data_IF_787718944613
#
_entry.id   IF_787718944613
#
_cell.length_a   1.000
_cell.length_b   1.000
_cell.length_c   1.000
_cell.angle_alpha   90.00
_cell.angle_beta   90.00
_cell.angle_gamma   90.00
#
_symmetry.space_group_name_H-M   'P 1'
#
loop_
_entity.id
_entity.type
_entity.pdbx_description
1 polymer ?
#
# COMPACT_ATOMS: atom_id res chain seq x y z
N UNK A 1 16.51 14.63 -6.53
CA UNK A 1 14.94 14.10 -6.28
C UNK A 1 14.63 13.29 -4.88
N UNK A 2 13.89 14.50 -4.02
CA UNK A 2 12.70 14.58 -3.03
C UNK A 2 11.99 13.41 -2.95
N UNK A 3 12.18 11.99 -2.79
CA UNK A 3 11.41 10.94 -2.26
C UNK A 3 10.69 11.29 -0.92
N UNK A 4 9.73 11.63 -0.53
CA UNK A 4 9.24 11.16 0.96
C UNK A 4 8.61 10.05 0.95
N UNK A 5 9.38 9.17 1.29
CA UNK A 5 8.05 8.21 1.93
C UNK A 5 7.46 8.30 3.19
N UNK A 6 6.54 8.30 3.09
CA UNK A 6 5.32 8.23 4.28
C UNK A 6 4.78 6.66 4.32
N UNK A 7 4.90 5.84 5.72
CA UNK A 7 4.01 4.37 5.63
C UNK A 7 2.67 5.37 6.43
N UNK A 8 1.89 5.67 5.17
CA UNK A 8 0.83 5.93 5.70
C UNK A 8 -0.15 4.67 6.89
N UNK A 9 0.33 4.94 8.02
CA UNK A 9 -0.52 3.99 8.80
C UNK A 9 -1.79 4.46 8.85
N UNK A 10 -2.93 3.71 7.73
CA UNK A 10 -4.29 4.32 7.54
C UNK A 10 -4.70 3.08 8.78
N UNK A 11 -5.82 3.09 9.55
CA UNK A 11 -6.86 2.11 10.21
C UNK A 11 -7.57 2.05 8.88
N UNK A 12 -7.87 1.33 8.45
CA UNK A 12 -8.69 0.74 7.39
C UNK A 12 -10.03 0.55 7.72
N UNK A 13 -10.91 1.89 7.86
CA UNK A 13 -12.38 1.23 7.26
C UNK A 13 -12.23 1.44 6.05
N UNK A 14 -12.13 0.78 5.08
CA UNK A 14 -12.25 0.26 3.32
C UNK A 14 -13.04 0.53 3.49
N UNK A 15 -13.76 1.81 2.72
CA UNK A 15 -14.87 2.59 2.24
C UNK A 15 -14.84 2.14 1.10
N UNK A 16 -16.42 1.32 -0.04
CA UNK A 16 -16.40 1.25 -1.47
C UNK A 16 -17.16 2.66 -1.88
N UNK A 17 -16.66 2.87 -2.53
CA UNK A 17 -17.04 5.06 -2.85
C UNK A 17 -18.65 4.93 -3.39
N UNK A 18 -19.39 5.65 -3.08
CA UNK A 18 -19.11 6.84 -2.93
C UNK A 18 -20.00 7.61 -1.57
N UNK A 19 -19.40 7.82 -0.78
CA UNK A 19 -20.39 8.77 0.19
C UNK A 19 -18.67 9.37 0.76
N UNK A 20 -18.19 10.03 0.16
CA UNK A 20 -17.23 10.84 0.46
C UNK A 20 -17.77 11.50 1.86
N UNK A 21 -18.81 12.35 1.71
CA UNK A 21 -19.39 13.31 2.83
C UNK A 21 -19.67 12.61 4.38
N UNK A 22 -20.16 10.86 4.30
CA UNK A 22 -20.16 11.13 5.95
C UNK A 22 -18.83 10.41 6.57
N UNK A 23 -17.57 10.26 5.93
CA UNK A 23 -16.79 9.45 6.70
C UNK A 23 -15.59 11.05 6.98
N UNK A 24 -16.12 12.39 6.22
CA UNK A 24 -15.62 13.20 6.67
C UNK A 24 -16.09 13.53 8.36
N UNK A 25 -16.96 13.87 9.03
CA UNK A 25 -17.54 13.94 10.12
C UNK A 25 -17.06 13.18 11.63
N UNK A 26 -16.27 12.04 11.24
CA UNK A 26 -16.01 11.00 12.30
C UNK A 26 -14.37 10.83 12.49
N UNK A 27 -13.41 11.45 11.11
CA UNK A 27 -12.31 11.22 11.23
C UNK A 27 -11.46 11.96 11.83
N UNK A 28 -11.12 11.94 13.32
CA UNK A 28 -10.04 12.49 13.87
C UNK A 28 -9.07 11.44 14.35
N UNK A 29 -7.90 11.88 13.64
CA UNK A 29 -6.63 10.99 13.88
C UNK A 29 -7.27 10.30 15.05
N UNK A 30 -6.93 8.71 15.44
CA UNK A 30 -7.02 8.41 16.78
C UNK A 30 -6.03 8.74 17.51
N UNK A 31 -5.97 9.43 18.74
CA UNK A 31 -5.04 10.43 19.94
C UNK A 31 -4.10 8.39 20.17
N UNK A 32 -4.72 7.59 20.16
CA UNK A 32 -3.68 6.20 20.14
C UNK A 32 -3.05 6.16 19.11
N UNK A 33 -2.51 6.68 17.80
CA UNK A 33 -1.93 6.42 17.04
C UNK A 33 0.02 6.89 17.34
N UNK A 34 -0.24 7.75 18.39
CA UNK A 34 1.13 8.37 18.56
C UNK A 34 1.67 7.34 19.32
N UNK A 35 0.80 6.95 20.36
CA UNK A 35 1.51 5.26 21.58
C UNK A 35 2.22 4.61 20.70
N UNK A 36 1.09 4.08 19.66
CA UNK A 36 2.06 2.75 18.40
C UNK A 36 2.95 3.14 17.67
N UNK A 37 3.09 4.31 17.55
CA UNK A 37 4.12 5.11 16.42
C UNK A 37 5.72 4.94 17.50
N UNK A 38 5.31 4.82 18.69
CA UNK A 38 6.12 4.83 19.86
C UNK A 38 7.20 3.53 19.91
N UNK A 39 5.87 2.91 20.25
CA UNK A 39 5.94 1.24 20.15
C UNK A 39 6.93 0.89 19.05
N UNK A 40 7.34 1.41 17.59
CA UNK A 40 7.60 0.92 16.88
C UNK A 40 9.12 1.91 16.63
N UNK A 41 9.57 2.15 17.53
CA UNK A 41 11.08 2.56 17.79
C UNK A 41 11.92 1.46 17.20
N UNK A 42 12.52 1.81 16.15
CA UNK A 42 13.69 0.62 15.43
C UNK A 42 13.23 -0.22 15.23
N UNK A 43 12.00 -0.70 14.62
CA UNK A 43 11.46 -1.31 13.87
C UNK A 43 11.87 -1.52 12.19
N UNK A 44 12.12 -2.40 11.89
CA UNK A 44 13.56 -2.31 10.36
C UNK A 44 12.32 -3.26 9.61
N UNK A 45 12.00 -2.45 8.59
CA UNK A 45 11.12 -2.80 6.92
C UNK A 45 11.77 -2.87 6.02
N UNK A 46 11.78 -4.69 5.38
CA UNK A 46 12.32 -4.75 3.96
C UNK A 46 11.09 -4.45 3.34
N UNK A 47 11.38 -4.06 2.37
CA UNK A 47 10.28 -3.19 1.74
C UNK A 47 11.00 -3.51 0.15
N UNK A 48 10.10 -4.37 -0.71
CA UNK A 48 9.98 -4.64 -1.93
C UNK A 48 9.06 -3.69 -3.05
N UNK A 49 9.66 -2.87 -3.47
CA UNK A 49 8.45 -2.07 -4.91
C UNK A 49 8.41 -2.46 -6.02
N UNK A 50 7.30 -2.57 -6.31
CA UNK A 50 7.11 -3.30 -7.72
C UNK A 50 5.94 -2.36 -8.44
N UNK A 51 6.81 -1.08 -9.00
CA UNK A 51 5.73 0.04 -10.03
C UNK A 51 6.19 -0.36 -11.32
N UNK A 52 5.05 -0.18 -12.03
CA UNK A 52 4.36 -0.81 -13.25
C UNK A 52 2.66 0.06 -13.39
N UNK A 53 2.80 0.31 -14.57
CA UNK A 53 1.59 0.78 -15.17
C UNK A 53 0.10 -0.22 -14.46
N UNK A 54 -1.12 0.10 -13.70
CA UNK A 54 -1.71 -1.07 -12.93
C UNK A 54 -3.01 -0.75 -14.21
N UNK A 55 -3.27 -1.59 -14.92
CA UNK A 55 -4.70 -2.12 -15.42
C UNK A 55 -5.65 -2.75 -14.53
N UNK A 56 -6.90 -2.04 -14.53
CA UNK A 56 -7.81 -3.11 -14.08
C UNK A 56 -8.35 -4.03 -15.45
N UNK A 57 -8.39 -5.24 -15.25
CA UNK A 57 -8.81 -6.08 -16.37
C UNK A 57 -9.26 -6.95 -15.20
N UNK A 58 -11.29 -7.23 -15.31
CA UNK A 58 -12.14 -8.16 -14.60
C UNK A 58 -12.01 -8.33 -13.22
N UNK A 59 -11.77 -6.86 -13.15
CA UNK A 59 -11.55 -6.24 -11.64
C UNK A 59 -10.19 -6.53 -10.80
N UNK A 60 -9.26 -7.35 -11.36
CA UNK A 60 -8.04 -7.74 -10.83
C UNK A 60 -6.95 -6.42 -11.34
N UNK A 61 -6.03 -5.62 -10.96
CA UNK A 61 -4.65 -5.37 -10.95
C UNK A 61 -4.00 -6.25 -11.61
N UNK A 62 -4.36 -5.35 -13.37
CA UNK A 62 -2.85 -6.40 -13.65
C UNK A 62 -1.73 -5.27 -14.15
N UNK A 63 -0.49 -5.51 -13.81
CA UNK A 63 0.81 -4.40 -14.23
C UNK A 63 1.00 -5.17 -16.03
N UNK A 64 0.50 -3.91 -16.70
CA UNK A 64 1.08 -3.99 -17.81
C UNK A 64 2.05 -2.60 -18.13
N UNK A 65 2.86 -3.12 -19.02
CA UNK A 65 3.90 -2.45 -19.67
C UNK A 65 5.18 -2.43 -18.92
N UNK A 66 6.44 -1.85 -18.63
CA UNK A 66 7.16 -1.83 -18.14
C UNK A 66 7.37 -1.77 -16.72
N UNK A 67 8.01 -2.65 -15.83
CA UNK A 67 7.77 -3.37 -14.43
C UNK A 67 9.46 -2.31 -14.39
N UNK A 68 9.59 -1.97 -12.68
CA UNK A 68 10.51 -0.97 -12.22
C UNK A 68 10.08 -1.89 -10.81
N UNK A 69 10.90 -3.58 -10.53
CA UNK A 69 11.13 -3.71 -9.70
C UNK A 69 12.42 -2.73 -8.46
N UNK A 70 12.11 -2.53 -7.44
CA UNK A 70 13.26 -1.84 -6.20
C UNK A 70 12.82 -2.88 -4.92
N UNK A 71 14.07 -3.49 -5.01
CA UNK A 71 14.51 -4.46 -4.18
C UNK A 71 15.50 -3.92 -2.93
N UNK A 72 14.87 -4.64 -1.35
CA UNK A 72 15.98 -4.06 -0.28
C UNK A 72 15.72 -3.18 0.16
N UNK A 73 15.17 -2.40 -0.68
CA UNK A 73 14.95 -1.14 0.60
C UNK A 73 14.86 -1.53 2.04
N UNK A 74 15.86 -1.12 2.98
CA UNK A 74 15.37 -1.39 4.54
C UNK A 74 15.03 0.13 4.90
N UNK A 75 13.90 0.05 5.81
CA UNK A 75 13.84 1.25 6.29
C UNK A 75 13.75 0.77 7.75
N UNK A 76 14.26 1.83 8.84
CA UNK A 76 14.29 1.66 10.24
C UNK A 76 12.50 2.95 10.71
N UNK A 77 11.75 2.68 11.17
CA UNK A 77 11.15 3.66 11.65
C UNK A 77 11.68 4.24 12.98
N UNK A 78 11.35 5.43 13.17
CA UNK A 78 11.89 6.35 14.79
C UNK A 78 10.98 6.91 15.44
N UNK A 79 10.60 6.89 16.39
CA UNK A 79 8.86 6.94 16.69
C UNK A 79 9.38 8.25 17.56
N UNK A 80 10.03 8.31 17.94
CA UNK A 80 10.21 10.08 19.16
C UNK A 80 10.64 11.07 18.46
N UNK A 81 11.93 10.84 17.21
CA UNK A 81 12.03 12.02 16.59
C UNK A 81 11.37 12.53 15.92
N UNK A 82 10.54 13.93 16.19
CA UNK A 82 10.02 14.73 15.20
C UNK A 82 10.70 15.12 14.19
N UNK A 83 10.31 14.86 12.28
CA UNK A 83 10.70 15.34 11.16
C UNK A 83 12.06 16.12 11.83
N UNK A 84 13.17 16.46 11.01
CA UNK A 84 13.82 17.54 11.32
C UNK A 84 12.69 18.71 10.71
N UNK A 85 12.78 19.59 10.67
CA UNK A 85 12.01 21.09 9.99
C UNK A 85 12.84 20.83 8.75
N UNK A 86 14.29 20.53 8.19
CA UNK A 86 14.62 20.37 6.99
C UNK A 86 14.15 19.29 6.09
N UNK A 87 13.20 18.27 6.57
CA UNK A 87 12.78 17.73 6.20
C UNK A 87 11.81 18.27 4.52
N UNK A 88 11.47 17.43 3.53
CA UNK A 88 10.27 17.93 3.04
C UNK A 88 8.90 17.79 4.09
N UNK A 89 7.70 18.78 3.62
CA UNK A 89 6.75 18.55 4.78
C UNK A 89 6.20 17.16 4.28
N UNK A 90 6.27 16.23 5.27
CA UNK A 90 5.45 15.31 5.15
C UNK A 90 4.27 15.08 4.70
N UNK A 91 3.42 13.94 3.98
CA UNK A 91 2.39 14.09 3.59
C UNK A 91 1.23 13.72 4.67
N UNK A 92 1.08 15.02 5.55
CA UNK A 92 -0.26 15.40 6.04
C UNK A 92 -1.09 15.72 4.64
N UNK A 93 -0.96 17.24 4.59
CA UNK A 93 -1.72 17.91 3.71
C UNK A 93 -1.84 17.67 2.30
N UNK A 94 -0.66 16.60 2.02
CA UNK A 94 -0.14 16.18 0.31
C UNK A 94 -0.53 14.87 -0.06
N UNK A 95 -0.86 13.95 1.55
CA UNK A 95 -1.36 12.74 0.88
C UNK A 95 -2.75 11.96 0.69
N UNK A 96 -2.68 10.73 0.45
CA UNK A 96 -4.23 10.70 -0.76
C UNK A 96 -5.22 10.67 0.55
N UNK A 97 -4.78 10.69 1.96
CA UNK A 97 -5.89 11.07 2.47
C UNK A 97 -5.12 11.68 4.03
N UNK A 98 -4.73 12.98 4.29
CA UNK A 98 -4.20 13.78 4.73
C UNK A 98 -4.91 14.41 6.14
N UNK A 99 -6.27 13.90 6.50
CA UNK A 99 -7.49 13.72 6.82
C UNK A 99 -6.37 12.85 8.46
N UNK A 100 -6.38 11.79 8.12
CA UNK A 100 -6.21 10.47 8.41
C UNK A 100 -5.05 10.33 9.13
N UNK A 101 -3.63 11.60 9.17
CA UNK A 101 -2.35 11.46 8.95
C UNK A 101 -1.83 11.91 10.43
N UNK A 102 -1.57 11.55 11.25
CA UNK A 102 -0.65 11.16 12.43
C UNK A 102 0.10 12.71 12.52
N UNK A 103 0.05 12.80 11.75
CA UNK A 103 1.46 13.72 11.16
C UNK A 103 3.09 13.13 10.69
N UNK A 104 4.10 14.04 10.71
CA UNK A 104 5.43 13.40 9.95
C UNK A 104 6.03 12.89 11.23
N UNK A 105 6.81 11.53 11.09
CA UNK A 105 7.30 11.23 11.86
C UNK A 105 8.56 10.80 11.11
N UNK A 106 9.87 10.69 11.59
CA UNK A 106 11.37 10.22 11.36
C UNK A 106 11.36 9.07 10.53
N UNK A 107 12.15 8.79 9.38
CA UNK A 107 12.18 7.49 8.86
C UNK A 107 14.02 7.49 8.85
N UNK A 108 15.03 6.12 8.96
CA UNK A 108 16.10 6.15 8.48
C UNK A 108 16.23 4.70 7.68
N UNK A 109 16.59 5.43 6.22
CA UNK A 109 16.66 4.61 5.44
C UNK A 109 18.06 4.02 5.29
N UNK A 110 17.99 2.81 5.96
CA UNK A 110 19.30 1.76 5.60
C UNK A 110 19.80 1.62 4.71
N UNK A 111 19.28 0.48 3.89
CA UNK A 111 19.71 0.83 2.75
C UNK A 111 18.68 1.32 1.34
N UNK A 112 19.36 1.68 0.54
CA UNK A 112 18.60 2.22 -0.36
C UNK A 112 17.90 1.21 -1.70
N UNK A 113 18.17 0.33 -1.72
CA UNK A 113 18.10 -0.89 -2.34
C UNK A 113 18.04 -0.69 -3.71
N UNK A 114 17.79 -1.78 -4.74
CA UNK A 114 18.05 -1.81 -6.14
C UNK A 114 17.76 -2.34 -6.87
N UNK A 115 17.74 -2.06 -8.12
CA UNK A 115 17.19 -2.12 -9.41
C UNK A 115 17.60 -2.89 -10.42
N UNK A 116 16.64 -3.60 -11.03
CA UNK A 116 17.71 -4.02 -12.86
C UNK A 116 17.26 -2.88 -13.83
N UNK A 117 18.09 -2.95 -14.56
CA UNK A 117 17.46 -1.79 -15.55
C UNK A 117 17.54 -2.82 -16.81
N UNK A 118 17.01 -2.43 -18.25
CA UNK A 118 16.77 -2.96 -19.64
C UNK A 118 18.18 -3.75 -19.93
N UNK A 119 18.88 -3.24 -19.47
CA UNK A 119 20.23 -3.68 -19.90
C UNK A 119 20.80 -5.24 -18.55
N UNK A 120 20.04 -5.36 -17.92
CA UNK A 120 20.16 -6.54 -16.89
C UNK A 120 21.46 -5.82 -15.81
N UNK A 121 21.56 -4.76 -15.77
CA UNK A 121 22.58 -4.12 -14.63
C UNK A 121 21.92 -3.80 -13.81
N UNK A 122 22.29 -3.60 -12.79
CA UNK A 122 21.83 -3.96 -11.19
C UNK A 122 22.58 -2.66 -10.70
N UNK A 123 21.55 -1.32 -10.39
CA UNK A 123 21.65 -0.11 -10.19
C UNK A 123 21.55 -0.21 -8.80
N UNK A 124 22.11 0.72 -7.94
CA UNK A 124 21.25 1.14 -6.98
C UNK A 124 20.35 2.16 -6.64
N UNK A 125 19.40 1.96 -6.36
CA UNK A 125 18.55 3.00 -6.53
C UNK A 125 18.59 4.42 -5.62
N UNK A 126 19.39 5.43 -6.62
CA UNK A 126 20.22 6.80 -6.20
C UNK A 126 19.61 7.34 -4.66
N UNK A 127 20.54 8.13 -4.00
CA UNK A 127 20.37 8.55 -2.79
C UNK A 127 19.12 8.54 -2.49
N UNK A 128 18.86 8.06 -1.51
CA UNK A 128 17.22 8.26 -1.00
C UNK A 128 17.68 10.03 0.20
N UNK A 129 17.60 10.96 -0.21
CA UNK A 129 17.71 12.10 1.11
C UNK A 129 15.76 11.93 1.28
N UNK A 130 16.11 11.34 2.73
CA UNK A 130 15.31 12.40 4.10
C UNK A 130 16.65 13.38 4.02
N UNK A 131 16.20 14.37 3.60
CA UNK A 131 17.12 15.64 3.68
C UNK A 131 17.37 16.40 4.78
N UNK A 132 18.67 15.79 5.45
CA UNK A 132 19.46 16.67 6.05
C UNK A 132 19.64 18.04 4.97
N UNK A 133 19.51 19.51 5.00
CA UNK A 133 20.15 20.28 4.06
C UNK A 133 20.78 21.00 4.88
N UNK A 134 22.08 21.19 4.45
CA UNK A 134 23.09 21.68 4.69
C UNK A 134 23.74 22.33 3.31
N UNK A 135 23.18 23.51 2.75
CA UNK A 135 24.42 24.49 1.93
C UNK A 135 23.64 25.66 1.37
N UNK A 136 24.41 26.73 2.37
CA UNK A 136 24.03 28.58 2.06
C UNK A 136 24.29 28.53 0.69
N UNK A 137 23.54 30.09 0.26
CA UNK A 137 23.34 30.47 -0.67
C UNK A 137 22.95 30.29 -2.12
N UNK A 138 21.82 30.16 -2.39
CA UNK A 138 21.25 30.83 -3.79
C UNK A 138 19.81 31.32 -3.19
N UNK A 139 19.56 32.66 -3.79
CA UNK A 139 18.73 33.56 -3.53
C UNK A 139 18.38 33.22 -5.13
N UNK A 140 16.71 33.04 -5.61
CA UNK A 140 16.04 33.16 -6.37
C UNK A 140 16.14 31.61 -7.71
N UNK A 141 14.76 31.20 -7.78
CA UNK A 141 14.62 30.56 -8.41
C UNK A 141 14.17 28.77 -8.31
N UNK A 142 12.77 28.38 -8.48
CA UNK A 142 12.28 26.95 -7.99
C UNK A 142 12.92 26.27 -8.31
N UNK A 143 13.27 25.63 -7.23
CA UNK A 143 14.00 24.27 -7.78
C UNK A 143 13.35 23.09 -8.23
N UNK A 144 12.84 22.86 -9.23
CA UNK A 144 12.64 21.66 -9.87
C UNK A 144 14.24 20.56 -9.88
N UNK A 145 14.25 19.71 -9.76
CA UNK A 145 14.75 18.19 -9.76
C UNK A 145 14.46 17.33 -10.75
N UNK A 146 14.87 17.44 -11.49
CA UNK A 146 14.88 15.86 -12.89
C UNK A 146 15.92 15.37 -12.37
N UNK A 147 16.08 13.90 -12.68
CA UNK A 147 17.42 13.00 -12.91
C UNK A 147 17.96 14.00 -14.40
N UNK A 148 19.41 13.89 -13.16
CA UNK A 148 20.13 14.37 -14.90
C UNK A 148 19.85 13.58 -15.92
N UNK A 149 19.69 14.09 -16.77
CA UNK A 149 19.68 13.66 -17.76
C UNK A 149 21.22 12.85 -18.64
N UNK A 150 21.31 11.82 -18.45
CA UNK A 150 22.09 11.36 -19.30
C UNK A 150 21.36 11.82 -20.95
N UNK A 151 22.26 12.49 -21.34
CA UNK A 151 22.01 13.04 -22.61
C UNK A 151 20.44 12.59 -23.18
N UNK A 152 19.83 12.92 -23.64
CA UNK A 152 18.54 12.64 -24.02
C UNK A 152 18.69 11.24 -25.11
N UNK A 153 18.44 9.76 -24.48
CA UNK A 153 18.76 8.80 -24.59
C UNK A 153 16.67 8.73 -24.89
N UNK A 154 16.32 9.02 -25.96
CA UNK A 154 15.11 9.37 -26.97
C UNK A 154 15.18 7.65 -26.96
N UNK A 155 16.08 6.56 -27.07
CA UNK A 155 16.01 5.41 -26.68
C UNK A 155 15.23 4.60 -25.69
N UNK A 156 14.11 4.13 -26.28
CA UNK A 156 13.12 2.79 -25.39
C UNK A 156 12.64 3.15 -24.34
N UNK A 157 11.62 3.77 -24.25
CA UNK A 157 10.18 3.48 -23.01
C UNK A 157 10.07 3.29 -21.54
N UNK A 158 11.40 4.00 -21.10
CA UNK A 158 11.05 4.02 -19.56
C UNK A 158 11.19 5.63 -19.31
N UNK A 159 9.96 6.10 -19.58
CA UNK A 159 9.64 7.48 -18.49
C UNK A 159 9.65 7.61 -17.05
N UNK A 160 10.35 7.04 -16.04
CA UNK A 160 10.09 7.48 -15.09
C UNK A 160 9.10 8.62 -14.53
N UNK A 161 7.78 8.60 -13.88
CA UNK A 161 7.15 9.60 -13.59
C UNK A 161 8.10 10.32 -12.67
N UNK A 162 8.33 11.66 -13.29
CA UNK A 162 8.51 12.52 -12.57
C UNK A 162 7.66 13.11 -11.19
N UNK A 163 7.93 13.23 -9.90
CA UNK A 163 6.91 12.95 -8.95
C UNK A 163 7.34 12.57 -7.45
N UNK A 164 6.72 12.73 -6.43
CA UNK A 164 6.41 12.44 -5.43
C UNK A 164 6.00 10.76 -5.19
N UNK A 165 6.56 10.08 -4.66
CA UNK A 165 5.83 8.76 -4.31
C UNK A 165 5.36 8.57 -3.19
N UNK A 166 4.22 8.08 -2.56
CA UNK A 166 4.01 8.05 -1.55
C UNK A 166 3.47 6.01 -1.22
N UNK A 167 4.22 5.72 -0.52
CA UNK A 167 3.71 4.23 0.14
C UNK A 167 2.78 4.43 1.44
N UNK A 168 2.12 3.24 1.03
CA UNK A 168 0.86 3.06 1.85
C UNK A 168 0.70 1.57 2.47
N UNK A 169 0.74 1.36 3.58
CA UNK A 169 0.75 0.30 4.45
C UNK A 169 -0.87 0.07 5.44
N UNK A 170 -1.82 -0.76 4.99
CA UNK A 170 -2.81 -0.82 6.37
C UNK A 170 -2.19 -1.48 7.41
N UNK A 171 -2.77 -0.25 8.15
CA UNK A 171 -2.70 -0.76 9.52
C UNK A 171 -4.08 -1.13 10.43
N UNK A 172 -3.98 -2.46 11.25
CA UNK A 172 -5.09 -3.31 11.48
C UNK A 172 -4.51 -3.18 13.60
N UNK A 173 -5.47 -2.97 14.56
CA UNK A 173 -5.54 -3.59 16.11
C UNK A 173 -6.04 -5.50 15.36
N UNK A 174 -5.84 -5.95 16.57
CA UNK A 174 -5.99 -7.13 17.36
C UNK A 174 -7.87 -7.30 16.89
N UNK A 175 -8.23 -6.43 17.64
CA UNK A 175 -9.58 -6.46 17.67
C UNK A 175 -10.37 -6.23 16.53
N UNK A 176 -9.89 -5.00 15.75
CA UNK A 176 -10.89 -4.55 14.75
C UNK A 176 -10.27 -5.60 13.37
N UNK A 177 -9.40 -6.46 13.40
CA UNK A 177 -8.95 -7.52 12.55
C UNK A 177 -9.76 -8.71 12.56
N UNK A 178 -9.85 -9.09 14.19
CA UNK A 178 -10.45 -10.50 14.36
C UNK A 178 -12.08 -10.03 14.13
N UNK A 179 -13.22 -8.48 14.20
CA UNK A 179 -14.06 -8.27 13.81
C UNK A 179 -14.10 -8.46 12.92
N UNK A 180 -13.12 -8.01 11.69
CA UNK A 180 -13.41 -8.04 10.42
C UNK A 180 -13.46 -9.41 9.70
N UNK A 181 -12.51 -10.40 10.50
CA UNK A 181 -12.57 -11.58 10.02
C UNK A 181 -13.86 -12.51 10.55
N UNK A 182 -14.25 -12.13 11.87
CA UNK A 182 -16.08 -12.82 11.94
C UNK A 182 -17.05 -12.09 11.21
N UNK A 183 -17.00 -10.99 10.71
CA UNK A 183 -17.39 -10.46 9.29
C UNK A 183 -17.21 -11.56 8.33
N UNK A 184 -16.55 -11.28 7.51
CA UNK A 184 -16.06 -11.75 6.75
C UNK A 184 -16.47 -13.28 6.27
N UNK A 185 -16.25 -14.29 7.55
CA UNK A 185 -16.96 -15.84 7.87
C UNK A 185 -18.23 -15.79 7.07
N UNK A 186 -18.83 -14.72 8.42
CA UNK A 186 -20.80 -14.93 7.79
C UNK A 186 -20.77 -14.35 6.80
N UNK A 187 -19.87 -13.59 6.06
CA UNK A 187 -20.63 -13.60 4.63
C UNK A 187 -19.98 -14.40 3.19
N UNK A 188 -19.04 -15.18 4.04
CA UNK A 188 -18.75 -16.43 2.91
C UNK A 188 -19.74 -17.11 3.11
N UNK A 189 -20.13 -17.71 4.57
CA UNK A 189 -21.22 -18.57 4.79
C UNK A 189 -22.21 -18.27 3.76
N UNK A 190 -22.78 -17.15 3.56
CA UNK A 190 -23.67 -16.61 3.38
C UNK A 190 -23.68 -17.35 1.68
N UNK A 191 -22.45 -16.68 1.40
CA UNK A 191 -22.19 -16.52 -0.08
C UNK A 191 -22.10 -17.98 -0.57
N UNK A 192 -21.57 -18.55 -0.27
CA UNK A 192 -21.65 -20.51 -0.24
C UNK A 192 -23.30 -20.97 -0.58
N UNK A 193 -23.91 -20.52 0.95
CA UNK A 193 -25.35 -20.95 0.86
C UNK A 193 -25.96 -20.62 -0.72
N UNK A 194 -25.73 -18.96 -1.10
CA UNK A 194 -26.66 -18.70 -2.25
C UNK A 194 -25.75 -19.20 -3.53
N UNK A 195 -24.59 -19.51 -3.80
CA UNK A 195 -24.02 -20.33 -4.51
C UNK A 195 -24.58 -21.27 -5.15
N UNK A 196 -24.85 -22.61 -3.57
CA UNK A 196 -25.49 -24.11 -3.96
C UNK A 196 -26.99 -23.67 -4.11
N UNK A 197 -27.68 -22.75 -3.73
CA UNK A 197 -29.29 -22.43 -3.83
C UNK A 197 -29.42 -22.13 -5.23
N UNK A 198 -28.27 -21.38 -5.96
CA UNK A 198 -28.36 -20.71 -7.14
C UNK A 198 -28.10 -22.03 -8.16
N UNK A 199 -26.97 -22.88 -7.98
CA UNK A 199 -26.59 -24.50 -8.84
C UNK A 199 -27.77 -24.91 -8.65
N UNK A 200 -28.60 -25.95 -7.20
CA UNK A 200 -29.94 -26.91 -7.35
C UNK A 200 -30.71 -25.95 -8.32
N UNK A 201 -31.42 -24.73 -8.02
CA UNK A 201 -32.26 -24.40 -8.47
C UNK A 201 -31.96 -24.29 -10.59
N UNK A 202 -30.64 -24.11 -10.63
CA UNK A 202 -30.33 -24.25 -12.39
C UNK A 202 -30.33 -25.58 -12.75
N UNK A 203 -30.22 -26.42 -11.90
CA UNK A 203 -30.48 -27.76 -12.50
C UNK A 203 -31.61 -28.45 -12.14
N UNK A 204 -32.81 -28.07 -11.02
CA UNK A 204 -33.98 -28.42 -11.47
C UNK A 204 -34.44 -27.49 -12.70
N UNK A 205 -34.42 -26.72 -13.03
CA UNK A 205 -34.77 -26.14 -14.45
C UNK A 205 -34.74 -26.08 -15.73
N UNK A 206 -33.52 -27.57 -15.59
CA UNK A 206 -32.99 -28.35 -16.38
C UNK A 206 -33.35 -29.48 -16.86
N UNK A 207 -33.97 -29.92 -15.22
CA UNK A 207 -34.76 -31.19 -15.48
C UNK A 207 -35.61 -31.58 -15.50
N UNK A 208 -36.62 -30.28 -15.13
CA UNK A 208 -38.02 -29.84 -15.24
C UNK A 208 -38.49 -30.11 -16.46
N UNK A 209 -39.49 -30.99 -17.26
CA UNK A 209 -40.16 -30.57 -18.53
C UNK A 209 -41.20 -29.14 -18.30
N UNK A 210 -41.86 -28.67 -17.51
CA UNK A 210 -42.94 -27.91 -17.22
C UNK A 210 -42.52 -26.29 -17.49
N UNK A 211 -42.87 -25.97 -18.37
CA UNK A 211 -42.03 -24.44 -18.77
C UNK A 211 -42.77 -23.31 -17.48
N UNK A 212 -44.09 -23.47 -16.85
CA UNK A 212 -44.10 -23.01 -15.78
C UNK A 212 -43.53 -23.17 -14.64
N UNK A 213 -42.99 -24.32 -14.34
CA UNK A 213 -41.67 -24.62 -13.35
C UNK A 213 -40.43 -24.71 -13.50
N UNK A 214 -40.11 -24.64 -14.78
CA UNK A 214 -38.87 -24.06 -15.54
C UNK A 214 -38.57 -22.35 -15.02
N UNK A 215 -39.45 -21.47 -15.28
CA UNK A 215 -39.73 -20.32 -14.89
C UNK A 215 -39.80 -19.95 -13.37
N UNK A 216 -39.98 -20.73 -12.53
CA UNK A 216 -40.30 -20.59 -11.13
C UNK A 216 -38.78 -20.87 -10.63
N UNK A 217 -38.19 -22.10 -11.34
CA UNK A 217 -36.40 -22.69 -10.78
C UNK A 217 -35.93 -21.66 -11.12
N UNK A 218 -35.87 -20.57 -12.60
CA UNK A 218 -35.05 -19.53 -13.21
C UNK A 218 -35.20 -17.98 -12.10
N UNK A 219 -36.71 -17.68 -11.54
CA UNK A 219 -36.61 -16.70 -10.92
C UNK A 219 -36.09 -17.14 -9.28
N UNK A 220 -35.81 -17.96 -8.96
CA UNK A 220 -35.37 -18.54 -7.74
C UNK A 220 -34.19 -18.61 -7.85
N UNK A 221 -33.15 -18.77 -9.18
CA UNK A 221 -31.88 -18.63 -9.35
C UNK A 221 -31.48 -17.59 -9.58
N UNK A 222 -32.06 -16.58 -10.05
CA UNK A 222 -31.88 -15.30 -10.43
C UNK A 222 -32.34 -14.38 -8.31
N UNK A 223 -32.96 -15.08 -7.53
CA UNK A 223 -32.82 -14.41 -6.49
C UNK A 223 -31.76 -15.24 -5.86
N UNK A 224 -31.47 -16.36 -5.58
CA UNK A 224 -29.95 -16.56 -5.23
C UNK A 224 -28.90 -16.10 -5.38
N UNK A 225 -28.45 -15.29 -7.31
CA UNK A 225 -27.30 -14.55 -7.28
C UNK A 225 -27.57 -12.92 -6.61
N UNK A 226 -29.42 -12.50 -6.78
CA UNK A 226 -28.75 -11.40 -5.59
C UNK A 226 -28.73 -11.59 -4.61
N UNK A 227 -28.89 -12.62 -3.93
CA UNK A 227 -28.61 -12.61 -2.50
C UNK A 227 -27.03 -13.08 -2.02
N UNK A 228 -26.41 -13.66 -3.12
CA UNK A 228 -24.87 -13.61 -3.60
C UNK A 228 -24.25 -11.75 -3.09
N UNK A 229 -25.00 -11.04 -4.36
CA UNK A 229 -24.34 -9.83 -4.40
C UNK A 229 -24.55 -8.87 -3.21
N UNK A 230 -25.59 -9.50 -2.83
CA UNK A 230 -25.84 -8.29 -1.38
C UNK A 230 -25.29 -9.24 0.02
N UNK A 231 -24.23 -10.13 0.07
CA UNK A 231 -23.76 -11.21 1.01
C UNK A 231 -22.60 -10.37 1.14
N UNK A 232 -22.61 -9.17 0.75
CA UNK A 232 -21.27 -8.11 0.63
C UNK A 232 -19.58 -8.93 0.62
N UNK A 233 -19.83 -10.64 0.17
CA UNK A 233 -18.75 -11.41 -0.02
C UNK A 233 -17.61 -10.52 -0.79
N UNK A 234 -17.80 -9.89 -1.98
CA UNK A 234 -16.52 -9.25 -2.23
C UNK A 234 -15.94 -8.38 -2.10
N UNK A 235 -16.45 -7.52 -0.77
CA UNK A 235 -16.32 -6.61 -0.04
C UNK A 235 -14.95 -7.04 0.73
N UNK A 236 -15.46 -8.20 1.59
CA UNK A 236 -14.69 -8.64 2.43
C UNK A 236 -13.15 -9.78 2.00
N UNK A 237 -13.46 -10.22 0.52
CA UNK A 237 -12.24 -10.40 -0.07
C UNK A 237 -10.55 -10.08 -0.54
N UNK A 238 -10.80 -8.71 -0.06
CA UNK A 238 -9.91 -7.70 0.23
C UNK A 238 -9.31 -7.80 1.84
N UNK A 239 -9.96 -8.53 3.10
CA UNK A 239 -9.57 -8.51 3.89
C UNK A 239 -8.38 -9.66 4.15
N UNK A 240 -6.98 -9.31 4.66
CA UNK A 240 -5.77 -9.74 4.80
C UNK A 240 -5.84 -10.86 5.39
N UNK A 241 -5.15 -12.10 4.71
CA UNK A 241 -5.09 -13.13 5.90
C UNK A 241 -4.24 -13.27 7.28
N UNK A 242 -3.97 -13.91 7.83
CA UNK A 242 -2.97 -13.68 8.87
C UNK A 242 -1.48 -14.14 8.71
N UNK A 243 -1.20 -14.79 7.62
CA UNK A 243 0.17 -15.11 6.80
C UNK A 243 0.45 -13.56 5.90
N UNK A 244 -0.71 -12.44 5.68
CA UNK A 244 -0.31 -11.76 5.36
C UNK A 244 0.02 -10.90 5.84
N UNK A 245 0.19 -10.63 7.03
CA UNK A 245 0.35 -9.50 8.06
C UNK A 245 1.73 -9.97 8.95
N UNK A 246 2.14 -8.57 9.26
CA UNK A 246 3.47 -7.82 9.79
C UNK A 246 3.02 -7.50 11.38
N UNK A 247 3.53 -8.46 12.59
CA UNK A 247 3.17 -8.41 14.05
C UNK A 247 4.34 -7.27 14.38
N UNK A 248 3.53 -6.33 14.60
CA UNK A 248 4.57 -4.99 15.56
C UNK A 248 3.63 -5.14 16.88
N UNK A 249 4.75 -4.45 17.69
CA UNK A 249 4.29 -4.25 19.03
C UNK A 249 3.08 -3.17 19.89
N UNK A 250 2.40 -3.24 20.39
CA UNK A 250 0.56 -2.99 20.77
C UNK A 250 0.08 -3.54 20.16
N UNK A 251 -0.05 -4.83 20.02
CA UNK A 251 -1.19 -5.66 19.01
C UNK A 251 -1.98 -5.00 17.94
N UNK A 252 -0.63 -4.52 17.41
CA UNK A 252 -1.03 -4.25 16.23
C UNK A 252 -0.55 -5.25 14.80
N UNK A 253 -1.01 -4.96 13.63
CA UNK A 253 -0.74 -5.78 11.95
C UNK A 253 -1.01 -4.88 11.43
N UNK A 254 0.75 -4.82 10.37
CA UNK A 254 0.74 -4.15 9.28
C UNK A 254 0.58 -5.10 8.43
N UNK A 255 -0.60 -4.92 7.16
CA UNK A 255 -0.04 -5.36 6.34
C UNK A 255 1.26 -5.77 5.38
N UNK A 256 1.29 -6.63 5.24
CA UNK A 256 2.63 -7.37 4.45
C UNK A 256 2.70 -6.31 2.41
N UNK A 257 1.14 -6.25 2.44
CA UNK A 257 0.63 -5.92 1.07
C UNK A 257 0.38 -4.13 1.38
N UNK A 258 0.99 -3.33 0.29
CA UNK A 258 0.87 -1.91 0.47
C UNK A 258 0.98 -2.05 -1.17
N UNK A 259 0.00 -0.30 -1.26
CA UNK A 259 0.17 0.42 -2.62
C UNK A 259 1.27 1.72 -2.48
N UNK A 260 1.58 1.62 -3.73
CA UNK A 260 2.47 3.09 -4.64
C UNK A 260 1.37 3.93 -5.10
N UNK A 261 1.35 4.87 -4.59
CA UNK A 261 1.02 6.07 -5.44
C UNK A 261 1.79 7.33 -5.58
N UNK A 262 1.52 8.13 -6.83
CA UNK A 262 1.61 9.29 -6.77
C UNK A 262 0.95 10.66 -6.97
N UNK A 263 0.89 11.79 -6.71
CA UNK A 263 0.43 13.16 -6.95
C UNK A 263 1.01 13.28 -7.71
N UNK A 264 -0.39 13.80 -9.20
CA UNK A 264 -0.09 14.72 -10.21
C UNK A 264 0.11 16.05 -10.15
N UNK A 265 1.18 16.73 -10.46
CA UNK A 265 0.85 18.27 -10.59
C UNK A 265 -0.36 18.98 -10.56
N UNK A 266 -0.55 19.92 -9.97
CA UNK A 266 -1.32 20.37 -9.82
C UNK A 266 -2.43 20.90 -8.10
N UNK A 267 -3.25 22.28 -8.36
CA UNK A 267 -3.71 21.96 -7.00
C UNK A 267 -4.98 21.49 -6.36
N UNK A 268 -5.14 20.81 -7.73
CA UNK A 268 -6.35 19.87 -7.56
C UNK A 268 -6.34 18.35 -8.43
N UNK A 269 -5.17 17.98 -8.13
CA UNK A 269 -4.25 17.22 -8.82
C UNK A 269 -4.82 15.86 -7.94
N UNK A 270 -5.11 14.72 -8.64
CA UNK A 270 -5.63 13.53 -7.90
C UNK A 270 -3.99 12.78 -8.28
N UNK A 271 -4.63 11.71 -7.19
CA UNK A 271 -3.53 10.66 -6.74
C UNK A 271 -3.83 9.40 -7.74
N UNK A 272 -2.64 8.73 -8.39
CA UNK A 272 -2.82 7.65 -9.20
C UNK A 272 -1.63 6.36 -8.85
N UNK A 273 -2.36 5.39 -8.66
CA UNK A 273 -1.73 4.22 -8.13
C UNK A 273 -1.00 3.63 -9.41
N UNK A 274 0.46 3.52 -9.27
CA UNK A 274 1.80 3.04 -9.74
C UNK A 274 2.15 1.77 -9.33
N UNK A 275 1.29 1.23 -8.19
CA UNK A 275 1.96 0.04 -8.52
C UNK A 275 1.65 -0.79 -7.15
N UNK A 276 2.36 -1.70 -6.32
CA UNK A 276 2.25 -2.50 -5.13
C UNK A 276 3.91 -2.56 -4.58
N UNK A 277 3.57 -2.57 -3.15
CA UNK A 277 4.74 -2.70 -2.57
C UNK A 277 4.52 -4.09 -1.39
N UNK A 278 5.45 -4.43 -1.28
CA UNK A 278 5.58 -5.84 -0.41
C UNK A 278 6.65 -5.37 0.96
N UNK A 279 6.04 -5.29 1.89
CA UNK A 279 6.48 -5.34 3.13
C UNK A 279 7.18 -6.63 3.69
N UNK A 280 8.91 -6.79 4.40
CA UNK A 280 8.81 -8.01 5.15
C UNK A 280 9.54 -7.66 6.87
N UNK A 281 9.30 -8.27 7.31
CA UNK A 281 9.75 -8.04 8.72
C UNK A 281 10.98 -8.96 8.91
N UNK A 282 12.19 -8.27 9.08
CA UNK A 282 13.35 -8.64 8.61
C UNK A 282 14.04 -8.89 9.83
N UNK A 283 14.66 -10.31 10.52
CA UNK A 283 15.37 -10.59 12.08
C UNK A 283 16.45 -9.61 11.89
N UNK A 284 16.27 -8.57 12.70
CA UNK A 284 17.51 -7.80 13.09
C UNK A 284 18.81 -8.85 13.22
N UNK A 285 18.78 -9.62 13.75
CA UNK A 285 19.87 -10.28 14.08
C UNK A 285 21.14 -11.19 12.81
N UNK A 286 20.39 -11.10 11.48
CA UNK A 286 20.54 -11.56 10.39
C UNK A 286 21.06 -10.75 9.36
N UNK A 287 20.36 -9.47 9.62
CA UNK A 287 20.94 -8.07 8.61
C UNK A 287 22.19 -7.50 9.44
N UNK A 288 22.66 -7.24 10.58
CA UNK A 288 23.20 -6.62 11.52
C UNK A 288 24.63 -7.89 11.54
N UNK A 289 24.53 -9.29 11.19
CA UNK A 289 25.43 -10.24 11.68
C UNK A 289 26.35 -9.82 9.83
N UNK A 290 26.35 -8.93 9.04
CA UNK A 290 27.08 -8.94 7.70
C UNK A 290 27.00 -7.67 7.90
N UNK A 291 26.69 -6.34 8.25
CA UNK A 291 27.14 -5.34 8.15
C UNK A 291 28.48 -4.76 9.73
N UNK A 292 28.57 -5.69 10.50
CA UNK A 292 29.49 -5.25 11.73
C UNK A 292 30.78 -6.26 11.24
N UNK A 293 30.68 -7.39 10.13
CA UNK A 293 31.94 -7.46 9.46
C UNK A 293 32.72 -6.56 8.64
N UNK A 294 31.88 -5.81 7.70
CA UNK A 294 32.20 -4.66 6.89
C UNK A 294 32.96 -3.36 7.84
N UNK A 295 32.29 -3.16 8.95
CA UNK A 295 32.73 -2.00 9.47
C UNK A 295 33.93 -1.95 10.45
N UNK A 296 34.32 -3.37 10.95
CA UNK A 296 35.55 -3.76 11.06
C UNK A 296 36.60 -3.64 10.71
N UNK A 297 36.49 -3.88 8.94
CA UNK A 297 37.42 -4.01 8.41
C UNK A 297 38.39 -2.50 7.42
N UNK A 298 37.52 -1.46 8.05
CA UNK A 298 37.65 -0.08 7.92
C UNK A 298 38.41 0.65 7.99
N UNK A 299 39.21 0.37 9.54
CA UNK A 299 40.54 0.94 10.29
C UNK A 299 41.57 0.48 10.10
N UNK A 300 42.71 0.31 9.44
CA UNK A 300 43.70 0.32 10.00
C UNK A 300 44.01 1.97 11.24
#
# INVERSE_FOLDING_TARGET
>A
MKISALIICAIGATAVAPSSAFLSLINKANPSLSKYAEAQEDAMLKIHLDIGQVEMKDGKPLITGNRLGIDNLLLQLRGKESASPKHASLPGADGPNPQLSSGPKSLVVVNQGSYVDLAGTTRQFGRWCLGDGVEEQCKGRSPHCSLPPSRRSQEKRCCNPQGRFFLTFPLWTSESLQDLRDRKAKAEEKATEAIERHASEVRMMQETNNPLMKALHFRNACKAHEDLDYSGYRSYQKVPLERDMIHLEGNLHLCSLGTIWTKKEGWFADHELLGSARAFQDDLAKVTGVADKKISNLHP
#
